data_IF_316213772964
#
_entry.id   IF_316213772964
#
_cell.length_a   1.000
_cell.length_b   1.000
_cell.length_c   1.000
_cell.angle_alpha   90.00
_cell.angle_beta   90.00
_cell.angle_gamma   90.00
#
_symmetry.space_group_name_H-M   'P 1'
#
loop_
_entity.id
_entity.type
_entity.pdbx_description
1 polymer ?
#
# COMPACT_ATOMS: atom_id res chain seq x y z
N UNK A 1 4.58 -0.86 -15.37
CA UNK A 1 4.97 -0.77 -14.36
C UNK A 1 5.69 -2.11 -13.97
N UNK A 2 5.82 -2.70 -15.05
CA UNK A 2 6.94 -3.88 -15.02
C UNK A 2 7.96 -3.70 -16.22
N UNK A 3 9.05 -4.15 -15.69
CA UNK A 3 9.95 -4.27 -17.09
C UNK A 3 9.55 -5.24 -18.08
N UNK A 4 9.96 -5.61 -19.32
CA UNK A 4 9.66 -6.28 -20.33
C UNK A 4 10.69 -7.33 -20.63
N UNK A 5 11.67 -7.04 -20.01
CA UNK A 5 13.18 -8.05 -19.71
C UNK A 5 13.05 -9.39 -18.97
N UNK A 6 12.74 -9.06 -17.96
CA UNK A 6 12.20 -10.20 -17.19
C UNK A 6 11.02 -9.93 -15.98
N UNK A 7 9.96 -9.43 -16.75
CA UNK A 7 8.68 -9.32 -15.74
C UNK A 7 8.75 -9.38 -14.16
N UNK A 8 10.21 -9.05 -13.88
CA UNK A 8 10.04 -9.81 -12.40
C UNK A 8 10.71 -8.29 -11.79
N UNK A 9 10.72 -7.25 -12.06
CA UNK A 9 11.12 -5.83 -11.99
C UNK A 9 10.40 -4.56 -12.57
N UNK A 10 10.28 -3.54 -11.29
CA UNK A 10 9.66 -2.34 -12.32
C UNK A 10 10.53 -1.76 -12.91
N UNK A 11 9.71 -0.99 -13.95
CA UNK A 11 9.92 0.30 -15.06
C UNK A 11 10.99 1.27 -13.80
N UNK A 12 11.67 2.26 -14.63
CA UNK A 12 12.35 3.33 -13.66
C UNK A 12 11.08 4.15 -13.28
N UNK A 13 10.12 4.33 -14.39
CA UNK A 13 8.65 5.37 -13.57
C UNK A 13 7.86 4.07 -12.29
N UNK A 14 7.94 2.87 -12.64
CA UNK A 14 7.04 2.03 -12.06
C UNK A 14 8.22 2.41 -10.18
N UNK A 15 9.59 1.96 -10.20
CA UNK A 15 10.10 2.53 -9.02
C UNK A 15 9.84 3.91 -8.52
N UNK A 16 10.15 4.85 -9.31
CA UNK A 16 9.38 6.17 -8.73
C UNK A 16 8.36 6.07 -7.99
N UNK A 17 7.29 5.46 -8.69
CA UNK A 17 6.17 5.25 -8.07
C UNK A 17 6.05 4.61 -7.01
N UNK A 18 6.92 4.08 -6.86
CA UNK A 18 7.16 2.83 -5.07
C UNK A 18 7.55 3.76 -4.00
N UNK A 19 9.14 4.23 -4.72
CA UNK A 19 9.66 5.69 -3.57
C UNK A 19 8.59 6.44 -3.08
N UNK A 20 7.82 6.82 -4.17
CA UNK A 20 6.60 8.06 -3.60
C UNK A 20 5.56 7.28 -2.95
N UNK A 21 5.37 6.08 -3.59
CA UNK A 21 4.06 5.52 -2.43
C UNK A 21 4.78 4.83 -0.80
N UNK A 22 6.09 4.40 -0.64
CA UNK A 22 6.85 4.23 0.33
C UNK A 22 6.98 5.45 1.21
N UNK A 23 7.54 6.89 0.55
CA UNK A 23 7.31 7.70 1.70
C UNK A 23 6.36 8.03 2.05
N UNK A 24 5.24 8.92 1.03
CA UNK A 24 3.92 9.42 0.98
C UNK A 24 2.94 8.11 2.30
N UNK A 25 3.25 6.96 2.23
CA UNK A 25 2.74 6.30 2.59
C UNK A 25 3.20 6.35 4.77
N UNK A 26 3.75 6.31 4.49
CA UNK A 26 5.07 6.14 5.65
C UNK A 26 4.89 7.55 6.67
N UNK A 27 4.96 8.60 5.93
CA UNK A 27 4.83 10.08 6.49
C UNK A 27 3.10 10.16 7.19
N UNK A 28 2.25 9.41 5.97
CA UNK A 28 1.00 9.50 5.93
C UNK A 28 0.61 8.89 7.62
N UNK A 29 1.40 7.81 7.96
CA UNK A 29 0.95 6.50 9.35
C UNK A 29 1.61 6.83 10.06
N UNK A 30 2.63 7.87 10.19
CA UNK A 30 3.38 8.51 11.45
C UNK A 30 2.22 8.58 12.59
N UNK A 31 0.80 8.44 12.20
CA UNK A 31 -0.60 8.50 13.10
C UNK A 31 -0.46 7.20 14.11
N UNK A 32 0.03 6.28 13.54
CA UNK A 32 0.15 4.78 14.23
C UNK A 32 1.06 4.16 15.32
N UNK A 33 1.78 4.76 15.90
CA UNK A 33 3.23 4.55 16.55
C UNK A 33 3.35 3.73 17.90
N UNK A 34 2.77 2.87 17.86
CA UNK A 34 3.12 1.67 19.02
C UNK A 34 3.79 1.05 18.59
N UNK A 35 4.98 1.13 18.96
CA UNK A 35 6.13 -0.07 19.03
C UNK A 35 6.68 -1.28 17.92
N UNK A 36 7.90 -0.49 16.96
CA UNK A 36 8.63 -1.56 16.41
C UNK A 36 8.00 -2.31 15.15
N UNK A 37 6.63 -2.06 14.35
CA UNK A 37 6.76 -2.70 13.52
C UNK A 37 5.76 -1.65 12.37
N UNK A 38 5.79 -1.10 11.36
CA UNK A 38 5.71 -0.12 10.58
C UNK A 38 4.93 -0.55 9.25
N UNK A 39 4.90 -1.98 9.60
CA UNK A 39 3.73 -2.89 8.09
C UNK A 39 3.89 -4.19 8.05
N UNK A 40 3.39 -4.85 8.36
CA UNK A 40 2.82 -5.95 8.14
C UNK A 40 1.76 -5.90 6.80
N UNK A 41 1.87 -6.57 5.49
CA UNK A 41 1.37 -7.07 4.75
C UNK A 41 1.86 -8.46 3.82
N UNK A 42 1.02 -9.23 4.77
CA UNK A 42 1.08 -10.39 3.74
C UNK A 42 0.08 -10.33 2.85
N UNK A 43 0.09 -10.63 1.62
CA UNK A 43 -0.78 -10.22 0.68
C UNK A 43 -1.03 -11.88 0.54
N UNK A 44 -0.63 -13.21 1.40
CA UNK A 44 -1.25 -14.10 1.12
C UNK A 44 -2.53 -14.45 2.03
N UNK A 45 -2.53 -13.76 2.98
CA UNK A 45 -3.52 -13.68 4.03
C UNK A 45 -4.77 -12.48 3.38
N UNK A 46 -4.46 -11.16 2.39
CA UNK A 46 -5.47 -10.99 1.51
C UNK A 46 -5.43 -11.72 0.25
N UNK A 47 -6.37 -12.92 0.43
CA UNK A 47 -6.00 -13.86 -0.77
C UNK A 47 -6.81 -12.73 -1.61
N UNK A 48 -6.37 -13.42 -2.94
CA UNK A 48 -6.96 -12.98 -4.22
C UNK A 48 -8.60 -12.10 -4.23
N UNK A 49 -8.16 -10.96 -4.48
CA UNK A 49 -9.53 -10.21 -5.50
C UNK A 49 -10.43 -11.49 -6.56
N UNK A 50 -10.71 -12.20 -6.02
CA UNK A 50 -11.60 -12.78 -7.43
C UNK A 50 -12.85 -12.00 -7.72
N UNK A 51 -12.85 -11.28 -9.01
CA UNK A 51 -14.62 -11.05 -9.24
C UNK A 51 -15.24 -12.08 -9.70
N UNK A 52 -16.01 -12.98 -8.80
CA UNK A 52 -16.53 -13.89 -9.60
C UNK A 52 -18.30 -13.06 -9.39
N UNK A 53 -18.73 -12.16 -9.79
CA UNK A 53 -20.34 -11.99 -9.91
C UNK A 53 -20.75 -13.46 -9.49
N UNK A 54 -21.70 -12.92 -8.42
CA UNK A 54 -22.93 -13.75 -7.37
C UNK A 54 -23.58 -13.27 -6.54
N UNK A 55 -25.12 -13.89 -6.45
CA UNK A 55 -26.42 -13.44 -6.49
C UNK A 55 -26.34 -13.08 -4.78
N UNK A 56 -27.41 -12.48 -4.14
CA UNK A 56 -28.41 -12.56 -2.95
C UNK A 56 -29.52 -13.64 -3.22
N UNK A 57 -29.16 -14.53 -2.14
CA UNK A 57 -30.64 -15.60 -1.60
C UNK A 57 -31.26 -14.76 -0.64
N UNK A 58 -32.53 -14.87 -0.64
CA UNK A 58 -33.14 -14.13 0.34
C UNK A 58 -33.64 -14.88 0.94
N UNK A 59 -33.17 -14.71 2.54
CA UNK A 59 -33.64 -15.98 3.25
C UNK A 59 -33.63 -14.07 4.81
N UNK A 60 -33.69 -13.22 4.69
CA UNK A 60 -34.07 -12.45 5.52
C UNK A 60 -33.84 -11.69 6.45
N UNK A 61 -32.31 -11.92 7.03
CA UNK A 61 -31.76 -11.84 8.62
C UNK A 61 -30.45 -10.83 7.67
N UNK A 62 -30.27 -10.14 6.95
CA UNK A 62 -28.92 -9.67 6.73
C UNK A 62 -28.89 -8.20 7.48
N UNK A 63 -27.61 -8.03 8.02
CA UNK A 63 -27.03 -6.54 7.94
C UNK A 63 -26.10 -6.87 7.09
N UNK A 64 -26.52 -6.31 6.07
CA UNK A 64 -25.56 -5.67 5.15
C UNK A 64 -24.59 -4.15 5.79
N UNK A 65 -23.50 -3.77 5.03
CA UNK A 65 -23.01 -2.51 5.43
C UNK A 65 -24.16 -1.64 4.92
N UNK A 66 -24.08 -0.13 6.08
CA UNK A 66 -26.07 0.63 5.67
C UNK A 66 -25.55 1.03 4.91
N UNK A 67 -25.67 1.32 3.75
CA UNK A 67 -25.75 2.04 2.36
C UNK A 67 -27.24 2.41 2.22
N UNK A 68 -27.26 4.15 2.54
CA UNK A 68 -28.24 4.79 2.45
C UNK A 68 -28.40 5.20 1.18
N UNK A 69 -28.73 5.24 -0.02
CA UNK A 69 -29.23 6.08 -1.13
C UNK A 69 -29.69 7.53 -0.69
N UNK A 70 -29.25 8.18 -0.77
CA UNK A 70 -29.87 9.59 -0.72
C UNK A 70 -29.89 10.36 -1.89
N UNK A 71 -31.18 10.62 -2.26
CA UNK A 71 -31.89 11.62 -3.12
C UNK A 71 -33.32 10.76 -3.47
N UNK A 72 -33.81 11.90 -4.52
CA UNK A 72 -35.13 11.27 -4.88
C UNK A 72 -35.25 11.24 -6.71
N UNK A 73 -34.92 9.69 -7.14
CA UNK A 73 -35.36 9.74 -8.70
C UNK A 73 -36.80 8.34 -8.34
N UNK A 74 -37.83 8.18 -8.30
CA UNK A 74 -38.94 7.01 -8.87
C UNK A 74 -38.64 5.99 -9.73
N UNK A 75 -38.91 4.94 -9.30
CA UNK A 75 -38.91 3.63 -10.41
C UNK A 75 -37.29 3.65 -11.03
N UNK A 76 -37.54 2.14 -10.89
CA UNK A 76 -36.26 1.21 -11.59
C UNK A 76 -34.91 0.78 -11.77
N UNK A 77 -34.53 -0.17 -12.08
CA UNK A 77 -33.12 -0.64 -12.02
C UNK A 77 -32.55 -0.32 -12.89
N UNK A 78 -31.34 -0.18 -13.07
CA UNK A 78 -29.98 0.13 -13.78
C UNK A 78 -30.42 0.80 -15.37
N UNK A 79 -30.22 2.28 -15.21
CA UNK A 79 -31.16 3.30 -15.38
C UNK A 79 -32.31 3.89 -16.38
N UNK A 80 -32.79 4.66 -16.25
CA UNK A 80 -33.16 5.89 -16.85
C UNK A 80 -33.34 6.93 -15.52
N UNK A 81 -32.20 7.03 -15.12
CA UNK A 81 -32.06 8.83 -14.87
C UNK A 81 -32.25 9.45 -13.46
N UNK A 82 -31.64 8.76 -12.15
CA UNK A 82 -30.51 8.15 -12.01
C UNK A 82 -30.48 7.36 -10.90
N UNK A 83 -29.97 6.06 -11.11
CA UNK A 83 -30.20 4.82 -10.43
C UNK A 83 -29.04 3.77 -10.12
N UNK A 84 -27.96 4.47 -11.09
CA UNK A 84 -26.48 3.73 -11.53
C UNK A 84 -25.60 3.41 -9.97
N UNK A 85 -25.50 3.61 -8.69
CA UNK A 85 -24.56 3.43 -7.72
C UNK A 85 -24.10 1.11 -7.88
N UNK A 86 -23.36 0.87 -8.41
CA UNK A 86 -22.60 -0.30 -8.76
C UNK A 86 -22.19 -0.68 -7.49
N UNK A 87 -22.18 -1.84 -6.64
CA UNK A 87 -20.81 -2.71 -5.93
C UNK A 87 -20.11 -2.66 -6.93
N UNK A 88 -18.79 -2.68 -6.58
CA UNK A 88 -17.73 -3.32 -7.92
C UNK A 88 -16.49 -4.28 -7.44
N UNK A 89 -16.40 -3.98 -6.14
CA UNK A 89 -16.07 -5.75 -5.39
C UNK A 89 -16.67 -5.29 -3.85
N UNK A 90 -16.49 -6.90 -3.41
CA UNK A 90 -17.03 -7.13 -2.12
C UNK A 90 -15.75 -7.03 -1.24
N UNK A 91 -16.53 -6.61 0.15
CA UNK A 91 -15.05 -7.41 1.00
C UNK A 91 -15.25 -8.85 1.35
N UNK A 92 -14.70 -9.87 0.52
CA UNK A 92 -14.52 -11.11 0.98
C UNK A 92 -13.94 -11.28 2.34
N UNK A 93 -14.15 -11.53 3.04
CA UNK A 93 -13.77 -11.58 4.64
C UNK A 93 -13.86 -11.34 6.31
N UNK A 94 -15.43 -11.19 5.88
CA UNK A 94 -15.83 -11.18 7.22
C UNK A 94 -17.12 -11.72 7.57
N UNK A 95 -16.91 -13.02 6.88
CA UNK A 95 -18.78 -14.05 7.33
C UNK A 95 -17.43 -14.37 8.25
N UNK A 96 -18.40 -14.44 9.81
CA UNK A 96 -18.12 -15.50 10.56
C UNK A 96 -18.82 -16.64 10.38
N UNK A 97 -17.88 -17.94 10.01
CA UNK A 97 -18.58 -19.50 9.46
C UNK A 97 -19.20 -19.71 10.85
N UNK A 98 -19.15 -19.50 12.12
CA UNK A 98 -20.21 -20.05 13.06
C UNK A 98 -21.35 -19.41 12.93
N UNK A 99 -21.48 -18.00 12.25
CA UNK A 99 -22.88 -17.26 12.46
C UNK A 99 -23.45 -17.39 11.09
N UNK A 100 -23.07 -17.83 9.99
CA UNK A 100 -23.74 -17.37 8.75
C UNK A 100 -24.19 -16.14 8.50
N UNK A 101 -23.13 -14.94 8.95
CA UNK A 101 -23.42 -13.72 8.31
C UNK A 101 -22.25 -12.77 8.38
N UNK A 102 -22.62 -11.79 7.56
CA UNK A 102 -21.38 -10.35 7.85
C UNK A 102 -21.56 -10.10 8.99
N UNK A 103 -20.41 -9.81 9.66
CA UNK A 103 -20.23 -9.02 10.93
C UNK A 103 -20.22 -7.76 10.96
N UNK A 104 -20.41 -6.97 11.54
CA UNK A 104 -21.01 -5.48 11.68
C UNK A 104 -19.32 -4.51 11.66
N UNK A 105 -19.14 -3.95 11.13
CA UNK A 105 -18.26 -3.14 10.68
C UNK A 105 -17.63 -2.40 11.44
N UNK A 106 -16.60 -2.79 12.42
CA UNK A 106 -16.37 -1.56 13.22
C UNK A 106 -14.62 -1.45 12.87
N UNK A 107 -14.16 -0.22 13.45
CA UNK A 107 -12.71 -0.10 13.22
C UNK A 107 -11.74 -1.06 14.01
N UNK A 108 -12.48 -1.61 14.66
CA UNK A 108 -11.88 -2.76 15.58
C UNK A 108 -11.02 -2.48 16.35
N UNK A 109 -10.36 -3.53 16.99
CA UNK A 109 -9.52 -3.47 18.59
C UNK A 109 -7.76 -3.47 17.55
N UNK A 110 -7.69 -3.73 16.46
CA UNK A 110 -6.28 -3.80 15.90
C UNK A 110 -5.96 -2.09 15.17
N UNK A 111 -4.68 -2.20 15.81
CA UNK A 111 -4.18 -0.52 15.76
C UNK A 111 -3.78 -0.37 13.69
N UNK A 112 -4.13 -1.72 13.26
CA UNK A 112 -3.41 -1.29 11.88
C UNK A 112 -4.49 -1.15 11.52
N UNK A 113 -4.41 -1.63 10.09
CA UNK A 113 -5.50 -0.39 8.67
C UNK A 113 -6.85 -1.64 8.89
N UNK A 114 -7.99 -0.85 9.28
CA UNK A 114 -9.03 -2.20 9.11
C UNK A 114 -9.69 -1.55 7.73
N UNK A 115 -10.17 -2.77 6.89
CA UNK A 115 -11.10 -2.33 5.60
C UNK A 115 -12.40 -1.76 6.01
N UNK A 116 -13.13 -1.09 5.78
CA UNK A 116 -14.76 -0.64 6.32
C UNK A 116 -15.25 -0.77 5.46
N UNK A 117 -14.90 -1.11 3.96
CA UNK A 117 -16.34 -0.40 2.61
C UNK A 117 -16.11 -1.36 1.91
N UNK A 118 -17.28 -1.82 1.07
CA UNK A 118 -16.78 -2.18 -0.35
C UNK A 118 -15.97 -1.35 -1.47
N UNK A 119 -16.02 -1.24 -2.39
CA UNK A 119 -15.76 -0.65 -3.31
C UNK A 119 -17.16 0.01 -4.27
N UNK A 120 -17.43 0.67 -4.54
CA UNK A 120 -18.80 1.64 -5.10
C UNK A 120 -18.21 2.57 -6.06
N UNK A 121 -19.08 2.21 -7.51
CA UNK A 121 -19.17 3.01 -8.70
C UNK A 121 -20.56 4.21 -9.01
N UNK A 122 -20.75 5.08 -8.73
CA UNK A 122 -21.64 6.10 -8.66
C UNK A 122 -21.46 6.68 -10.00
N UNK A 123 -22.52 6.60 -10.75
CA UNK A 123 -22.63 7.48 -11.99
C UNK A 123 -24.23 8.25 -12.04
N UNK A 124 -23.94 9.60 -12.02
CA UNK A 124 -25.13 10.05 -11.96
C UNK A 124 -24.94 11.35 -12.14
N UNK A 125 -25.96 12.37 -12.58
CA UNK A 125 -26.20 13.62 -13.60
C UNK A 125 -27.09 14.59 -12.45
N UNK A 126 -27.41 14.04 -11.16
CA UNK A 126 -28.45 15.43 -10.57
C UNK A 126 -27.96 15.99 -9.08
N UNK A 127 -27.63 17.00 -8.84
CA UNK A 127 -26.85 17.43 -7.83
C UNK A 127 -27.67 17.04 -6.66
N UNK A 128 -26.87 16.27 -5.29
CA UNK A 128 -27.16 15.74 -4.22
C UNK A 128 -27.68 14.30 -3.99
N UNK A 129 -27.76 13.78 -5.51
CA UNK A 129 -27.69 12.27 -5.39
C UNK A 129 -26.26 11.66 -5.13
N UNK A 130 -26.27 10.36 -4.27
CA UNK A 130 -25.15 10.12 -3.88
C UNK A 130 -25.64 8.54 -3.44
N UNK A 131 -24.84 8.38 -1.99
CA UNK A 131 -24.56 7.24 -1.29
C UNK A 131 -23.84 7.75 -0.05
N UNK A 132 -24.38 6.63 1.12
CA UNK A 132 -23.42 7.12 2.72
C UNK A 132 -23.63 5.74 3.09
N UNK A 133 -22.17 5.50 3.67
CA UNK A 133 -21.75 4.51 4.37
C UNK A 133 -21.75 5.22 5.99
N UNK A 134 -21.87 4.42 6.98
CA UNK A 134 -22.08 4.35 8.30
C UNK A 134 -21.09 3.36 8.94
N UNK A 135 -20.22 2.99 9.96
CA UNK A 135 -19.27 2.13 10.66
C UNK A 135 -19.39 2.94 11.91
N UNK A 136 -19.29 1.71 12.91
CA UNK A 136 -19.39 2.07 14.21
C UNK A 136 -17.61 2.14 14.49
N UNK A 137 -17.33 3.39 15.31
CA UNK A 137 -15.93 3.63 15.47
C UNK A 137 -15.90 3.39 16.71
N UNK A 138 -16.50 2.43 17.25
CA UNK A 138 -16.29 2.09 18.95
C UNK A 138 -15.52 3.05 20.10
N UNK A 139 -16.43 4.06 20.11
CA UNK A 139 -15.57 5.32 20.90
C UNK A 139 -14.66 5.29 20.71
N UNK A 140 -14.06 5.67 19.63
CA UNK A 140 -11.54 5.55 19.85
C UNK A 140 -11.77 6.82 18.91
N UNK A 141 -10.43 7.53 19.10
CA UNK A 141 -10.20 8.36 18.25
C UNK A 141 -9.52 7.70 17.06
N UNK A 142 -9.43 8.57 15.77
CA UNK A 142 -9.17 8.05 14.81
C UNK A 142 -8.58 8.43 13.62
N UNK A 143 -8.57 8.34 12.63
CA UNK A 143 -8.55 8.52 11.17
C UNK A 143 -8.92 7.52 10.09
N UNK A 144 -9.75 7.99 9.37
CA UNK A 144 -9.74 7.00 7.92
C UNK A 144 -9.25 7.65 6.42
N UNK A 145 -9.54 6.88 5.45
CA UNK A 145 -8.51 7.05 4.42
C UNK A 145 -9.42 6.54 3.27
N UNK A 146 -10.55 7.74 2.47
CA UNK A 146 -10.99 7.35 1.50
C UNK A 146 -10.32 7.57 0.07
N UNK A 147 -10.26 6.44 -0.70
CA UNK A 147 -9.61 6.81 -2.15
C UNK A 147 -10.97 6.95 -3.20
N UNK A 148 -11.03 7.93 -3.56
CA UNK A 148 -12.37 8.91 -4.15
C UNK A 148 -11.57 9.09 -5.66
N UNK A 149 -12.16 8.58 -6.94
CA UNK A 149 -11.83 8.85 -8.14
C UNK A 149 -13.14 9.51 -8.87
N UNK A 150 -13.15 10.57 -9.27
CA UNK A 150 -14.39 11.56 -10.28
C UNK A 150 -13.64 11.50 -11.65
N UNK A 151 -13.98 10.83 -12.47
CA UNK A 151 -13.46 10.10 -13.48
C UNK A 151 -14.38 11.27 -14.67
N UNK A 152 -13.28 10.94 -16.10
CA UNK A 152 -13.65 10.99 -17.00
C UNK A 152 -14.24 10.39 -17.87
N UNK A 153 -15.79 9.41 -17.92
CA UNK A 153 -15.95 8.22 -18.56
C UNK A 153 -16.77 8.86 -19.67
N UNK A 154 -16.09 8.27 -20.82
CA UNK A 154 -17.16 8.63 -22.10
C UNK A 154 -18.42 7.15 -21.61
N UNK A 155 -19.45 7.75 -22.28
CA UNK A 155 -20.84 6.81 -22.80
C UNK A 155 -21.52 7.14 -24.13
N UNK A 156 -22.06 5.98 -24.33
CA UNK A 156 -22.73 6.59 -25.82
C UNK A 156 -23.92 6.60 -25.29
N UNK A 157 -24.88 7.77 -25.39
CA UNK A 157 -26.22 7.94 -25.23
C UNK A 157 -27.19 6.85 -25.87
N UNK A 158 -28.09 6.57 -25.40
CA UNK A 158 -29.33 5.47 -25.75
C UNK A 158 -30.40 6.57 -26.59
N UNK A 159 -30.27 7.59 -26.32
CA UNK A 159 -31.07 8.62 -26.79
C UNK A 159 -30.63 9.03 -28.18
N UNK A 160 -29.83 9.39 -28.70
CA UNK A 160 -29.57 9.67 -29.87
C UNK A 160 -27.84 9.17 -30.54
N UNK A 161 -27.85 7.72 -29.39
CA UNK A 161 -26.43 7.32 -30.16
C UNK A 161 -25.03 8.13 -30.38
N UNK A 162 -24.90 9.57 -29.44
CA UNK A 162 -23.81 10.29 -29.57
C UNK A 162 -23.09 9.74 -28.52
N UNK A 163 -21.58 10.02 -28.58
CA UNK A 163 -20.46 9.70 -26.93
C UNK A 163 -20.40 11.06 -26.13
N UNK A 164 -20.83 10.90 -24.97
CA UNK A 164 -21.03 12.35 -24.52
C UNK A 164 -19.97 12.00 -23.22
N UNK A 165 -19.23 12.67 -22.34
CA UNK A 165 -18.03 12.30 -20.98
C UNK A 165 -18.74 12.74 -19.73
N UNK A 166 -18.37 12.08 -18.85
CA UNK A 166 -18.89 13.23 -17.80
C UNK A 166 -18.11 14.14 -17.22
N UNK A 167 -18.49 15.11 -16.61
CA UNK A 167 -17.89 16.74 -16.44
C UNK A 167 -17.80 17.22 -15.50
N UNK A 168 -18.87 16.31 -14.63
CA UNK A 168 -19.65 17.36 -13.09
C UNK A 168 -18.58 16.78 -12.06
N UNK A 169 -18.81 17.03 -10.80
CA UNK A 169 -18.05 17.07 -9.30
C UNK A 169 -18.85 15.84 -8.60
N UNK A 170 -18.16 15.74 -7.75
CA UNK A 170 -18.63 14.90 -6.17
C UNK A 170 -18.32 15.90 -5.60
N UNK A 171 -19.31 16.32 -4.00
CA UNK A 171 -18.92 16.22 -3.07
C UNK A 171 -18.89 15.14 -2.07
N UNK A 172 -17.32 15.20 -1.19
CA UNK A 172 -17.58 14.04 -0.07
C UNK A 172 -17.96 14.86 1.37
N UNK A 173 -18.36 14.26 1.97
CA UNK A 173 -19.51 14.86 3.49
C UNK A 173 -18.24 13.58 4.23
N UNK A 174 -17.94 14.30 5.41
CA UNK A 174 -17.78 13.03 6.71
C UNK A 174 -17.81 13.81 7.85
N UNK A 175 -18.99 12.34 8.58
CA UNK A 175 -19.50 13.09 9.35
C UNK A 175 -19.11 12.14 11.19
N UNK A 176 -18.71 13.19 12.18
CA UNK A 176 -18.63 12.14 13.56
C UNK A 176 -19.88 12.67 14.07
N UNK A 177 -20.54 11.32 14.04
CA UNK A 177 -22.06 11.79 14.72
C UNK A 177 -23.13 12.55 13.91
N UNK A 178 -23.43 13.94 14.55
CA UNK A 178 -24.14 14.98 13.48
C UNK A 178 -22.79 15.97 12.77
N UNK A 179 -22.08 15.92 13.66
CA UNK A 179 -20.78 16.99 13.52
C UNK A 179 -19.88 16.64 12.18
N UNK A 180 -20.31 17.47 10.87
CA UNK A 180 -19.48 17.54 9.46
C UNK A 180 -18.11 17.60 10.17
N UNK A 181 -16.94 16.67 9.88
CA UNK A 181 -15.52 16.98 10.20
C UNK A 181 -14.73 17.08 8.89
N UNK A 182 -15.39 16.95 7.86
CA UNK A 182 -14.90 17.09 6.28
C UNK A 182 -15.90 17.23 5.50
N UNK A 183 -15.77 18.57 4.80
CA UNK A 183 -16.31 18.82 3.14
C UNK A 183 -15.65 19.20 2.01
N UNK A 184 -15.78 18.80 1.56
CA UNK A 184 -15.01 18.94 -0.01
C UNK A 184 -15.75 18.53 -1.01
N UNK A 185 -15.55 19.63 -2.44
CA UNK A 185 -15.62 19.23 -3.74
C UNK A 185 -14.58 18.62 -4.47
N UNK A 186 -14.88 17.54 -5.30
CA UNK A 186 -13.96 16.97 -6.12
C UNK A 186 -13.92 16.81 -7.58
N UNK A 187 -12.97 17.39 -8.11
CA UNK A 187 -13.05 17.54 -9.73
C UNK A 187 -12.71 16.33 -10.48
N UNK A 188 -13.91 16.56 -11.74
CA UNK A 188 -13.11 15.34 -13.12
C UNK A 188 -11.93 14.85 -13.41
N UNK A 189 -11.47 13.94 -13.52
CA UNK A 189 -10.21 13.47 -13.72
C UNK A 189 -9.37 13.19 -13.19
N UNK A 190 -9.60 13.33 -11.76
CA UNK A 190 -8.38 13.40 -10.57
C UNK A 190 -8.95 12.13 -9.72
N UNK A 191 -8.16 11.28 -9.13
CA UNK A 191 -7.99 10.43 -8.14
C UNK A 191 -7.58 11.12 -6.73
N UNK A 192 -8.17 10.97 -5.68
CA UNK A 192 -8.17 11.81 -4.72
C UNK A 192 -7.69 10.65 -3.45
N UNK A 193 -6.74 10.65 -2.45
CA UNK A 193 -6.68 10.13 -1.47
C UNK A 193 -6.68 10.90 -0.17
N UNK A 194 -7.99 11.00 0.02
CA UNK A 194 -9.22 11.88 1.31
C UNK A 194 -8.56 11.20 2.51
N UNK A 195 -8.13 12.02 3.40
CA UNK A 195 -7.27 11.32 4.75
C UNK A 195 -8.10 12.45 5.69
N UNK A 196 -8.61 12.21 6.84
CA UNK A 196 -9.78 12.88 7.79
C UNK A 196 -9.40 11.98 9.21
N UNK A 197 -9.22 13.12 10.01
CA UNK A 197 -8.65 13.01 11.31
C UNK A 197 -10.40 13.34 12.14
N UNK A 198 -11.05 11.72 13.10
CA UNK A 198 -11.53 12.28 14.04
C UNK A 198 -11.21 11.99 15.48
N UNK A 199 -12.06 13.13 15.95
CA UNK A 199 -11.95 12.67 17.75
C UNK A 199 -13.00 11.93 17.99
N UNK A 200 -12.99 10.95 19.21
CA UNK A 200 -13.97 10.00 19.96
C UNK A 200 -15.18 9.92 19.29
N UNK A 201 -15.47 9.04 18.47
CA UNK A 201 -16.90 8.85 17.84
C UNK A 201 -17.35 7.56 18.30
N UNK A 202 -18.41 7.80 18.24
CA UNK A 202 -19.60 6.34 18.40
C UNK A 202 -19.81 5.83 16.94
N UNK A 203 -20.33 6.42 16.11
CA UNK A 203 -20.44 6.29 14.38
C UNK A 203 -19.90 7.24 13.59
N UNK A 204 -18.69 6.97 12.44
CA UNK A 204 -18.81 8.02 11.26
C UNK A 204 -19.57 7.32 10.67
N UNK A 205 -19.38 8.27 9.22
CA UNK A 205 -20.31 8.81 8.54
C UNK A 205 -19.80 9.23 7.20
N UNK A 206 -19.66 8.14 6.00
CA UNK A 206 -18.88 9.01 4.78
C UNK A 206 -20.45 8.93 3.90
N UNK A 207 -20.05 10.25 3.15
CA UNK A 207 -21.72 10.34 2.17
C UNK A 207 -21.15 11.59 0.91
N UNK A 208 -20.94 10.59 0.12
CA UNK A 208 -20.34 11.07 -1.51
C UNK A 208 -21.62 11.47 -1.90
N UNK A 209 -21.95 12.86 -3.00
CA UNK A 209 -22.62 13.20 -3.67
C UNK A 209 -22.53 13.86 -4.59
N UNK A 210 -23.17 14.12 -5.99
CA UNK A 210 -22.72 14.80 -6.87
C UNK A 210 -23.43 16.16 -6.69
N UNK A 211 -22.10 17.06 -6.94
CA UNK A 211 -21.99 18.69 -6.37
C UNK A 211 -23.31 19.39 -7.27
N UNK A 212 -23.47 18.79 -8.50
CA UNK A 212 -23.88 19.47 -9.65
C UNK A 212 -24.71 18.59 -10.42
N UNK A 213 -25.91 19.14 -11.16
CA UNK A 213 -26.54 18.59 -11.81
C UNK A 213 -25.97 18.31 -13.54
N UNK A 214 -24.73 17.44 -13.28
CA UNK A 214 -23.91 17.47 -14.22
C UNK A 214 -23.49 16.32 -14.09
N UNK A 215 -23.53 15.13 -15.74
CA UNK A 215 -23.22 13.89 -15.85
C UNK A 215 -21.78 13.32 -14.55
N UNK A 216 -21.58 12.72 -13.44
CA UNK A 216 -20.50 12.47 -12.82
C UNK A 216 -20.46 11.23 -12.79
N UNK A 217 -19.21 10.26 -12.70
CA UNK A 217 -18.89 9.43 -11.98
C UNK A 217 -17.97 9.10 -11.41
N UNK A 218 -18.40 8.54 -10.22
CA UNK A 218 -17.46 8.91 -9.30
C UNK A 218 -17.29 6.98 -8.42
N UNK A 219 -15.92 6.52 -8.31
CA UNK A 219 -15.70 5.52 -7.83
C UNK A 219 -14.91 5.58 -6.38
N UNK A 220 -15.52 4.65 -5.47
CA UNK A 220 -14.69 4.57 -4.08
C UNK A 220 -13.89 3.27 -4.09
N UNK A 221 -13.00 3.42 -3.96
CA UNK A 221 -12.37 2.02 -3.79
C UNK A 221 -12.04 1.17 -2.37
N UNK A 222 -12.79 1.24 -1.94
CA UNK A 222 -13.07 0.83 -0.27
C UNK A 222 -12.71 2.30 1.02
N UNK A 223 -13.11 2.44 1.90
CA UNK A 223 -12.80 3.11 3.22
C UNK A 223 -11.73 2.62 4.13
N UNK A 224 -10.66 2.96 4.22
CA UNK A 224 -9.71 2.31 5.36
C UNK A 224 -9.91 3.62 6.75
N UNK A 225 -9.93 2.57 7.62
CA UNK A 225 -10.12 3.34 9.13
C UNK A 225 -9.05 2.91 9.97
N UNK A 226 -8.65 4.00 10.85
CA UNK A 226 -7.24 3.72 11.67
C UNK A 226 -7.69 3.84 13.24
N UNK A 227 -7.39 3.37 14.10
CA UNK A 227 -7.37 3.46 15.61
C UNK A 227 -6.34 4.19 15.87
N UNK A 228 -6.46 5.60 16.70
CA UNK A 228 -5.31 6.30 17.16
C UNK A 228 -4.89 5.65 18.50
N UNK A 229 -3.69 5.40 18.61
CA UNK A 229 -3.12 5.35 20.01
C UNK A 229 -2.88 6.44 21.20
N UNK A 230 -2.77 6.15 22.42
CA UNK A 230 -1.68 7.54 22.62
C UNK A 230 -0.48 7.97 22.68
N UNK A 231 -0.24 7.15 21.96
CA UNK A 231 1.62 7.72 21.41
C UNK A 231 1.32 7.89 19.42
N UNK A 232 0.37 8.01 18.79
CA UNK A 232 0.05 8.56 17.97
C UNK A 232 0.41 9.98 17.66
N UNK A 233 1.19 10.59 16.89
CA UNK A 233 1.90 11.88 16.38
C UNK A 233 1.65 12.02 15.08
N UNK A 234 1.25 13.78 14.74
CA UNK A 234 1.21 14.18 13.68
C UNK A 234 2.40 14.61 12.74
N UNK A 235 3.76 14.27 13.50
CA UNK A 235 5.23 14.60 13.21
C UNK A 235 5.45 13.76 12.08
N UNK A 236 6.21 14.53 11.23
CA UNK A 236 6.77 13.73 9.87
C UNK A 236 7.98 12.40 10.83
N UNK A 237 7.68 11.15 9.90
CA UNK A 237 7.91 9.92 10.29
C UNK A 237 9.17 10.06 9.89
N UNK A 238 10.01 10.56 8.33
CA UNK A 238 11.68 11.15 8.47
C UNK A 238 11.68 12.60 8.69
N UNK A 239 13.04 13.10 8.89
CA UNK A 239 13.33 14.37 9.52
C UNK A 239 15.17 14.63 9.21
N UNK A 240 15.17 15.92 9.06
CA UNK A 240 16.16 16.24 8.59
C UNK A 240 17.29 15.91 10.00
N UNK A 241 18.48 15.15 8.56
CA UNK A 241 19.57 14.48 9.14
C UNK A 241 19.23 13.16 9.61
N UNK A 242 18.06 12.42 9.43
CA UNK A 242 17.69 11.22 9.52
C UNK A 242 18.80 10.04 8.41
N UNK A 243 18.87 8.63 8.79
CA UNK A 243 19.86 7.85 8.02
C UNK A 243 18.83 7.11 7.76
N UNK A 244 18.22 6.73 6.30
CA UNK A 244 17.49 5.51 5.81
C UNK A 244 18.28 4.27 5.44
N UNK A 245 18.07 3.17 6.14
CA UNK A 245 18.87 2.19 5.43
C UNK A 245 17.77 1.17 4.64
N UNK A 246 18.28 0.99 3.35
CA UNK A 246 17.21 -0.14 2.67
C UNK A 246 18.12 -1.32 2.51
N UNK A 247 17.27 -1.98 2.88
CA UNK A 247 17.27 -3.69 3.04
C UNK A 247 16.64 -4.51 2.77
N UNK A 248 16.69 -4.65 1.64
CA UNK A 248 15.63 -5.51 0.20
C UNK A 248 16.71 -6.31 -0.63
N UNK A 249 15.76 -7.29 -1.37
CA UNK A 249 16.03 -7.89 -2.30
C UNK A 249 16.72 -7.20 -4.01
N UNK A 250 16.37 -8.04 -4.62
CA UNK A 250 17.15 -7.01 -6.07
C UNK A 250 16.03 -6.01 -6.22
N UNK A 251 14.60 -6.15 -5.43
CA UNK A 251 14.01 -4.79 -6.15
C UNK A 251 14.38 -3.40 -5.16
N UNK A 252 15.35 -3.92 -4.06
CA UNK A 252 16.10 -1.97 -3.42
C UNK A 252 17.64 -1.98 -4.80
N UNK A 253 17.76 -2.75 -5.36
CA UNK A 253 19.10 -2.63 -5.71
C UNK A 253 18.82 -2.30 -7.42
N UNK A 254 17.78 -2.62 -8.14
CA UNK A 254 17.92 -2.25 -9.43
C UNK A 254 17.21 -1.21 -9.78
N UNK A 255 17.02 -0.88 -11.09
CA UNK A 255 17.83 -1.56 -12.53
C UNK A 255 19.46 -1.40 -12.41
N UNK A 256 20.41 -2.38 -13.06
CA UNK A 256 21.67 -2.21 -13.05
C UNK A 256 21.90 -1.54 -13.68
N UNK A 257 23.29 -0.44 -13.55
CA UNK A 257 23.36 1.07 -13.78
C UNK A 257 23.87 0.89 -15.12
N UNK A 258 24.66 -0.40 -15.64
CA UNK A 258 25.24 -0.24 -17.10
C UNK A 258 23.58 -0.41 -17.68
N UNK A 259 23.17 -1.26 -17.27
CA UNK A 259 21.65 -1.46 -18.36
C UNK A 259 21.03 -0.26 -18.55
N UNK A 260 21.13 0.86 -17.95
CA UNK A 260 20.12 2.04 -17.94
C UNK A 260 21.34 3.47 -18.69
N UNK A 261 22.28 2.75 -19.03
CA UNK A 261 23.57 3.79 -19.25
C UNK A 261 24.46 4.56 -18.28
N UNK A 262 24.09 4.50 -16.43
CA UNK A 262 24.59 4.99 -15.43
C UNK A 262 25.69 4.52 -15.08
N UNK A 263 26.67 5.25 -14.27
CA UNK A 263 27.55 4.50 -13.47
C UNK A 263 27.18 4.29 -12.02
N UNK A 264 27.74 2.48 -11.97
CA UNK A 264 27.82 2.02 -10.46
C UNK A 264 27.64 2.65 -9.73
N UNK A 265 26.72 3.21 -8.32
CA UNK A 265 26.99 3.68 -7.10
C UNK A 265 27.51 3.04 -5.91
N UNK A 266 28.96 3.31 -5.63
CA UNK A 266 29.91 2.64 -4.70
C UNK A 266 29.74 3.50 -3.61
N UNK A 267 29.34 3.18 -2.20
CA UNK A 267 28.94 3.49 -0.91
C UNK A 267 30.63 3.21 -0.26
N UNK A 268 31.50 3.92 -0.05
CA UNK A 268 32.62 4.01 0.83
C UNK A 268 31.85 4.18 2.28
N UNK A 269 31.52 3.27 3.05
CA UNK A 269 31.42 3.15 4.29
C UNK A 269 32.85 3.38 5.10
N UNK A 270 33.03 4.40 5.90
CA UNK A 270 33.98 4.80 6.67
C UNK A 270 33.84 4.09 8.38
N UNK A 271 34.75 3.17 9.06
CA UNK A 271 34.87 2.34 10.26
C UNK A 271 34.09 1.48 10.28
N UNK A 272 33.94 0.61 9.86
CA UNK A 272 33.83 -0.92 10.28
C UNK A 272 34.03 -1.47 11.24
N UNK A 273 33.53 -2.21 12.16
CA UNK A 273 34.09 -3.11 13.20
C UNK A 273 34.67 -4.10 12.53
N UNK A 274 35.04 -5.27 13.26
CA UNK A 274 36.06 -7.26 12.26
C UNK A 274 35.20 -7.67 11.59
N UNK A 275 33.58 -7.93 12.20
CA UNK A 275 33.09 -8.54 10.91
C UNK A 275 32.43 -7.55 9.60
N UNK A 276 32.71 -6.61 9.66
CA UNK A 276 32.17 -5.77 8.73
C UNK A 276 33.25 -5.47 7.46
N UNK A 277 34.74 -5.26 7.54
CA UNK A 277 35.58 -5.51 6.45
C UNK A 277 34.90 -6.78 5.34
N UNK A 278 34.42 -8.15 6.01
CA UNK A 278 33.80 -9.06 5.38
C UNK A 278 32.49 -8.48 4.08
N UNK A 279 31.77 -7.38 4.61
CA UNK A 279 30.61 -6.86 3.90
C UNK A 279 31.47 -6.36 2.49
N UNK A 280 32.31 -5.75 2.52
CA UNK A 280 33.21 -5.11 1.57
C UNK A 280 34.53 -4.89 1.56
N UNK A 281 34.64 -6.11 1.30
CA UNK A 281 36.74 -6.76 1.43
C UNK A 281 37.47 -5.98 0.24
N UNK A 282 37.31 -4.90 -0.08
CA UNK A 282 37.69 -3.94 -0.94
C UNK A 282 37.09 -2.61 -0.86
N UNK A 283 36.45 -2.19 -0.43
CA UNK A 283 35.22 -1.17 -0.15
C UNK A 283 34.41 -0.70 -1.21
N UNK A 284 34.37 -2.06 -2.23
CA UNK A 284 33.30 -1.66 -3.40
C UNK A 284 32.10 -2.61 -2.91
N UNK A 285 30.90 -2.26 -3.35
CA UNK A 285 29.87 -3.08 -3.80
C UNK A 285 30.08 -3.20 -5.24
N UNK A 286 30.17 -4.59 -5.44
CA UNK A 286 30.65 -4.69 -6.69
C UNK A 286 29.13 -5.29 -7.79
N UNK A 287 28.07 -4.99 -7.30
CA UNK A 287 27.30 -5.37 -7.95
C UNK A 287 26.61 -3.91 -8.84
N UNK A 288 26.85 -4.46 -10.38
CA UNK A 288 26.44 -2.95 -11.21
C UNK A 288 25.06 -2.25 -11.22
N UNK A 289 24.60 -2.39 -9.67
CA UNK A 289 23.05 -1.62 -9.54
C UNK A 289 23.26 0.08 -9.25
N UNK A 290 21.98 0.65 -9.75
CA UNK A 290 21.99 2.00 -10.36
C UNK A 290 21.29 2.34 -8.63
N UNK A 291 20.65 1.09 -7.75
CA UNK A 291 19.80 1.49 -6.56
C UNK A 291 18.81 2.79 -6.32
N UNK A 292 18.24 2.81 -7.74
CA UNK A 292 17.48 3.78 -8.04
C UNK A 292 16.32 4.07 -7.30
N UNK A 293 15.19 3.11 -6.01
CA UNK A 293 14.62 3.25 -5.28
C UNK A 293 15.67 4.09 -3.80
N UNK A 294 16.70 4.02 -3.93
CA UNK A 294 17.12 4.71 -2.39
C UNK A 294 17.54 6.42 -3.19
N UNK A 295 17.85 6.52 -4.48
CA UNK A 295 17.65 8.11 -4.99
C UNK A 295 16.26 8.61 -4.83
N UNK A 296 15.43 7.77 -5.63
CA UNK A 296 14.02 8.65 -5.71
C UNK A 296 13.88 8.39 -4.04
N UNK A 297 13.66 7.70 -3.24
CA UNK A 297 13.17 8.30 -1.58
C UNK A 297 13.77 9.48 -1.55
N UNK A 298 15.34 9.98 -1.82
CA UNK A 298 15.67 10.84 -1.28
C UNK A 298 15.25 12.36 -1.79
N UNK A 299 15.06 12.05 -2.90
CA UNK A 299 14.52 12.67 -3.89
C UNK A 299 12.96 13.48 -3.65
N UNK A 300 12.30 12.46 -3.16
CA UNK A 300 11.06 12.97 -2.56
C UNK A 300 11.05 13.34 -1.65
N UNK A 301 11.65 12.77 -0.55
CA UNK A 301 12.36 13.71 0.68
C UNK A 301 12.79 15.11 0.78
N UNK A 302 13.78 15.27 -0.64
CA UNK A 302 14.26 16.66 -0.47
C UNK A 302 13.07 17.46 -1.08
N UNK A 303 12.15 16.43 -2.14
CA UNK A 303 10.74 17.79 -2.24
C UNK A 303 10.32 17.93 -1.26
N UNK A 304 10.09 17.67 -0.17
CA UNK A 304 9.17 17.80 1.08
C UNK A 304 10.54 18.71 1.91
N UNK A 305 11.50 19.31 1.78
CA UNK A 305 12.48 20.06 2.46
C UNK A 305 12.88 19.20 3.13
N UNK A 306 12.95 17.65 2.91
CA UNK A 306 13.67 16.87 3.81
C UNK A 306 15.07 16.43 3.33
N UNK A 307 16.12 16.87 4.15
CA UNK A 307 17.32 15.99 3.91
C UNK A 307 17.51 14.78 5.02
N UNK A 308 18.12 13.76 4.06
CA UNK A 308 18.47 12.55 4.35
C UNK A 308 19.89 12.10 3.70
N UNK A 309 20.57 11.02 4.65
CA UNK A 309 20.90 10.42 4.02
C UNK A 309 20.58 8.53 3.94
N UNK A 310 20.88 8.33 2.86
CA UNK A 310 20.17 6.59 2.52
C UNK A 310 20.54 5.74 2.33
N UNK A 311 21.21 4.62 2.68
CA UNK A 311 22.24 3.90 2.70
C UNK A 311 21.17 2.77 2.06
N UNK A 312 21.86 1.65 1.09
CA UNK A 312 21.26 0.82 0.38
C UNK A 312 22.42 -0.57 0.14
N UNK A 313 21.79 -1.39 1.26
CA UNK A 313 22.27 -3.04 1.20
C UNK A 313 21.84 -4.19 0.31
N UNK A 314 20.81 -3.55 -0.49
CA UNK A 314 20.25 -4.40 -1.18
C UNK A 314 21.16 -5.32 -2.29
N UNK A 315 20.45 -6.70 -2.62
CA UNK A 315 21.25 -7.14 -3.22
C UNK A 315 20.05 -8.61 -3.50
N UNK A 316 20.24 -8.62 -5.24
CA UNK A 316 19.94 -10.19 -5.93
C UNK A 316 19.61 -11.16 -4.93
N UNK A 317 18.69 -12.09 -5.06
CA UNK A 317 18.78 -13.54 -4.17
C UNK A 317 18.84 -12.99 -2.53
N UNK A 318 18.76 -11.89 -2.25
CA UNK A 318 18.75 -11.66 -0.54
C UNK A 318 17.55 -12.11 -0.17
N UNK A 319 17.37 -12.80 1.03
CA UNK A 319 15.97 -13.56 1.57
C UNK A 319 16.06 -13.28 3.00
N UNK A 320 15.15 -13.48 3.67
CA UNK A 320 14.69 -12.99 5.38
C UNK A 320 15.95 -13.40 6.01
N UNK A 321 16.36 -14.99 5.54
CA UNK A 321 17.22 -15.31 6.30
C UNK A 321 18.57 -14.80 6.27
N UNK A 322 19.05 -14.47 5.03
CA UNK A 322 20.27 -13.63 4.50
C UNK A 322 20.28 -12.99 5.69
N UNK A 323 19.37 -11.92 5.38
CA UNK A 323 19.40 -10.48 6.25
C UNK A 323 19.74 -10.95 7.38
N UNK A 324 18.86 -11.87 7.98
CA UNK A 324 18.81 -12.26 9.45
C UNK A 324 20.38 -12.78 10.23
N UNK A 325 21.36 -13.00 9.31
CA UNK A 325 22.71 -13.50 9.27
C UNK A 325 23.13 -12.00 9.69
N UNK A 326 23.36 -10.93 8.75
CA UNK A 326 23.75 -9.90 8.51
C UNK A 326 23.09 -8.30 9.32
N UNK A 327 22.17 -8.48 9.69
CA UNK A 327 20.90 -7.61 10.97
C UNK A 327 22.00 -6.47 11.38
N UNK A 328 22.61 -7.58 12.47
CA UNK A 328 23.76 -6.95 13.17
C UNK A 328 24.30 -5.77 12.88
N UNK A 329 25.35 -6.50 11.60
CA UNK A 329 26.11 -5.40 10.83
C UNK A 329 25.09 -4.16 10.25
N UNK A 330 24.14 -4.05 9.75
CA UNK A 330 23.86 -3.28 9.35
C UNK A 330 23.19 -2.19 10.34
N UNK A 331 22.93 -2.89 11.47
CA UNK A 331 22.36 -1.86 12.62
C UNK A 331 23.77 -1.16 13.11
N UNK A 332 24.64 -1.28 13.21
CA UNK A 332 26.01 -0.18 13.37
C UNK A 332 27.08 0.22 12.54
N UNK A 333 26.07 0.38 11.58
CA UNK A 333 27.09 1.12 10.18
C UNK A 333 26.88 2.68 10.64
N UNK A 334 28.08 3.33 10.08
CA UNK A 334 28.58 4.70 10.09
C UNK A 334 28.14 5.22 9.00
N UNK A 335 27.30 6.25 8.45
CA UNK A 335 26.46 6.89 9.93
C UNK A 335 25.45 5.94 10.53
N UNK A 336 25.07 6.04 11.92
CA UNK A 336 23.97 4.74 12.47
C UNK A 336 22.87 5.00 11.49
N UNK A 337 22.47 3.82 11.13
CA UNK A 337 20.78 4.17 10.75
C UNK A 337 19.76 4.65 11.47
N UNK A 338 19.20 5.28 11.42
CA UNK A 338 17.94 6.22 12.08
C UNK A 338 16.33 5.19 11.97
N UNK A 339 16.37 4.87 10.89
CA UNK A 339 15.50 3.69 9.66
C UNK A 339 15.52 3.06 9.44
N UNK A 340 14.89 1.95 8.80
CA UNK A 340 15.17 0.32 7.92
C UNK A 340 13.70 0.57 6.86
N UNK A 341 13.71 0.36 6.16
CA UNK A 341 13.11 0.15 4.75
C UNK A 341 13.75 -1.48 4.36
N UNK A 342 12.84 -2.32 4.80
CA UNK A 342 13.12 -3.76 4.62
C UNK A 342 11.85 -4.90 3.24
N UNK A 343 12.32 -5.52 2.84
CA UNK A 343 11.55 -6.07 1.94
C UNK A 343 12.30 -7.58 0.94
N UNK A 344 12.53 -8.38 1.18
CA UNK A 344 12.24 -10.06 0.94
C UNK A 344 11.82 -10.46 0.59
N UNK A 345 10.48 -10.29 0.40
CA UNK A 345 8.97 -10.97 0.05
C UNK A 345 9.23 -11.85 -1.31
N UNK A 346 9.80 -11.56 -2.47
CA UNK A 346 9.75 -12.10 -3.29
C UNK A 346 10.77 -13.35 -3.39
N UNK A 347 12.26 -13.20 -2.82
CA UNK A 347 13.34 -14.13 -2.85
C UNK A 347 12.71 -15.25 -1.94
N UNK A 348 12.17 -14.74 -1.16
CA UNK A 348 11.26 -15.35 -0.21
C UNK A 348 10.18 -16.75 -0.35
N UNK A 349 9.51 -16.18 -0.99
CA UNK A 349 8.41 -16.58 -1.36
C UNK A 349 8.88 -17.76 -2.93
N UNK A 350 9.70 -16.89 -3.78
CA UNK A 350 10.39 -17.96 -4.56
C UNK A 350 11.39 -18.74 -3.99
N UNK A 351 11.72 -18.95 -2.91
CA UNK A 351 12.73 -19.57 -2.31
C UNK A 351 11.92 -20.89 -1.45
N UNK A 352 10.31 -20.91 -1.24
CA UNK A 352 9.45 -21.71 -0.76
C UNK A 352 9.42 -22.88 -2.19
N UNK A 353 8.99 -21.77 -3.09
CA UNK A 353 8.74 -22.33 -4.10
C UNK A 353 10.02 -22.96 -5.35
N UNK A 354 10.81 -23.13 -4.78
CA UNK A 354 12.04 -23.53 -5.55
C UNK A 354 12.52 -24.95 -5.56
N UNK A 355 12.21 -26.15 -6.41
CA UNK A 355 12.25 -27.43 -6.54
C UNK A 355 13.26 -27.88 -7.23
N UNK A 356 14.67 -27.11 -8.05
CA UNK A 356 15.52 -27.54 -8.64
C UNK A 356 17.15 -26.99 -8.33
N UNK A 357 17.99 -28.04 -8.26
CA UNK A 357 19.59 -27.25 -7.77
C UNK A 357 20.48 -26.47 -8.34
N UNK A 358 19.60 -25.67 -9.27
CA UNK A 358 19.81 -23.98 -10.12
C UNK A 358 19.69 -23.07 -9.30
N UNK A 359 18.04 -23.28 -9.17
CA UNK A 359 16.95 -22.32 -7.97
C UNK A 359 17.38 -22.48 -6.85
N UNK A 360 17.59 -23.47 -6.54
CA UNK A 360 17.77 -24.02 -4.85
C UNK A 360 19.89 -23.40 -3.86
N UNK A 361 20.32 -22.94 -5.12
CA UNK A 361 21.82 -22.71 -4.53
C UNK A 361 21.70 -21.09 -5.10
N UNK A 362 20.59 -21.00 -5.41
CA UNK A 362 20.51 -19.17 -6.35
C UNK A 362 20.66 -18.04 -4.64
N UNK A 363 19.90 -18.55 -3.44
CA UNK A 363 19.78 -18.22 -2.27
C UNK A 363 20.85 -18.61 -1.56
N UNK A 364 21.48 -19.17 -1.35
CA UNK A 364 22.55 -19.41 -0.57
C UNK A 364 23.55 -18.49 -0.27
N UNK A 365 24.36 -18.16 0.57
CA UNK A 365 25.11 -17.16 0.69
C UNK A 365 26.15 -17.34 1.81
N UNK A 366 27.58 -16.78 1.87
CA UNK A 366 28.37 -17.12 2.45
C UNK A 366 28.00 -16.02 3.73
N UNK A 367 28.58 -16.55 4.66
CA UNK A 367 28.13 -16.25 6.10
C UNK A 367 29.22 -15.43 6.58
N UNK A 368 30.04 -15.18 6.07
CA UNK A 368 31.83 -14.44 6.01
C UNK A 368 31.63 -13.28 4.83
N UNK A 369 30.74 -13.48 3.89
CA UNK A 369 30.95 -12.28 2.75
C UNK A 369 29.60 -11.76 2.46
N UNK A 370 28.88 -11.12 2.48
CA UNK A 370 27.41 -10.39 2.69
C UNK A 370 27.19 -10.63 1.29
N UNK A 371 27.69 -10.28 0.53
CA UNK A 371 27.43 -9.88 -1.00
C UNK A 371 27.98 -10.92 -1.61
N UNK A 372 28.15 -12.43 -1.26
CA UNK A 372 28.55 -13.45 -1.78
C UNK A 372 27.80 -14.64 -2.05
N UNK A 373 27.09 -15.00 -3.07
CA UNK A 373 26.20 -16.34 -2.92
C UNK A 373 27.70 -17.57 -2.95
N UNK A 374 27.04 -18.69 -2.16
CA UNK A 374 28.60 -19.56 -1.62
C UNK A 374 27.11 -20.73 -1.14
N UNK A 375 27.30 -21.77 -2.23
CA UNK A 375 26.48 -22.45 -1.38
C UNK A 375 26.91 -23.58 -0.84
N UNK A 376 25.53 -24.54 -0.02
CA UNK A 376 25.66 -25.14 1.41
C UNK A 376 26.88 -25.99 1.03
N UNK A 377 27.42 -26.99 -0.31
CA UNK A 377 27.87 -27.82 -0.65
C UNK A 377 29.76 -27.41 -0.04
N UNK A 378 29.66 -26.10 -0.37
CA UNK A 378 30.85 -25.56 -0.31
C UNK A 378 31.61 -24.25 1.10
N UNK A 379 30.49 -24.80 1.86
CA UNK A 379 30.82 -24.29 3.50
C UNK A 379 29.88 -22.64 3.34
N UNK A 380 28.75 -22.73 2.41
CA UNK A 380 27.79 -21.25 2.50
C UNK A 380 26.56 -21.59 3.52
N UNK A 381 25.61 -20.66 3.51
CA UNK A 381 24.61 -20.98 5.02
C UNK A 381 23.15 -21.28 3.41
N UNK A 382 22.24 -22.35 3.51
CA UNK A 382 21.04 -22.05 3.57
C UNK A 382 20.33 -20.85 3.24
N UNK A 383 19.94 -20.49 2.45
CA UNK A 383 19.50 -18.84 2.50
C UNK A 383 17.99 -19.07 2.43
N UNK A 384 17.33 -20.33 1.91
CA UNK A 384 15.84 -20.51 1.69
C UNK A 384 15.34 -20.40 2.56
N UNK A 385 13.77 -19.23 2.42
CA UNK A 385 12.81 -20.22 3.37
C UNK A 385 12.12 -21.22 2.99
N UNK A 386 11.93 -22.33 3.51
CA UNK A 386 11.07 -23.58 3.60
C UNK A 386 10.01 -24.04 3.57
N UNK A 387 8.92 -22.75 4.15
CA UNK A 387 7.56 -22.76 4.27
C UNK A 387 6.99 -21.38 4.73
N UNK A 388 5.83 -21.21 4.28
CA UNK A 388 5.09 -20.02 4.52
C UNK A 388 5.02 -19.33 6.24
N UNK A 389 4.67 -21.07 6.63
CA UNK A 389 5.13 -20.81 8.22
C UNK A 389 5.96 -20.61 8.84
N UNK A 390 7.74 -21.05 8.06
CA UNK A 390 8.80 -20.31 8.77
C UNK A 390 9.08 -19.06 8.62
N UNK A 391 8.15 -18.37 7.21
CA UNK A 391 8.52 -16.56 6.79
C UNK A 391 7.76 -16.40 8.00
N UNK A 392 6.93 -16.01 8.55
CA UNK A 392 5.76 -15.96 9.77
C UNK A 392 6.65 -15.72 10.85
#
# INVERSE_FOLDING_TARGET
MHDSFQSQHLTLFGYKGLADHIVNCVQKYSYKKSENLIFNFNPAKYLRQTSSLGQITTDGVAIAIPVTLLGTAKTGGWAAGTTNLVKTADLVGYFDVGLNRKVALNIGTNAHTQYLSDSYKLQDGIAGNGFEISFNAQNSDGFIEIPLAVRDESYISSADSQTYKTSGKARLQVFNGSIVIHDAVYAVGQVHHVFIDFATAETIKVRVTCETSTPTSVLLSGIFAYKKSAKTSKDSFFKDGDVILIYADSWGGYPKAATIGETAQYYPIANMATKYQAMYPNGLQTDNDSQWLSRRIKEKLASQGINVTVLNISKGGQTTRWAKNWIDAALTMTPKPTHCIINFGINDNNGIDATSEPLLSAYDFDPNLMFLNKRVVDGGVDGRTRSYAEWE
#
